data_IF_120395023340
#
_entry.id   IF_120395023340
#
_cell.length_a   1.000
_cell.length_b   1.000
_cell.length_c   1.000
_cell.angle_alpha   90.00
_cell.angle_beta   90.00
_cell.angle_gamma   90.00
#
_symmetry.space_group_name_H-M   'P 1'
#
loop_
_entity.id
_entity.type
_entity.pdbx_description
1 polymer ?
#
# COMPACT_ATOMS: atom_id res chain seq x y z
N UNK A 1 29.52 -1.11 50.82
CA UNK A 1 30.33 -1.74 49.48
C UNK A 1 28.94 -1.62 48.80
N UNK A 2 29.03 -0.41 47.60
CA UNK A 2 29.54 -0.55 46.77
C UNK A 2 28.41 -0.57 45.39
N UNK A 3 27.43 -0.71 45.46
CA UNK A 3 27.45 0.58 43.96
C UNK A 3 28.27 -0.03 42.70
N UNK A 4 27.89 -1.05 42.77
CA UNK A 4 28.11 -2.26 41.34
C UNK A 4 26.62 -3.00 40.24
N UNK A 5 25.57 -2.89 41.12
CA UNK A 5 24.45 -3.31 40.56
C UNK A 5 24.27 -2.45 39.12
N UNK A 6 24.30 -1.13 39.64
CA UNK A 6 23.70 -0.11 38.52
C UNK A 6 24.99 0.48 37.76
N UNK A 7 25.35 -0.25 36.83
CA UNK A 7 26.58 0.17 35.98
C UNK A 7 26.10 -0.60 34.99
N UNK A 8 25.99 -1.64 34.58
CA UNK A 8 26.00 -3.06 33.40
C UNK A 8 25.31 -2.41 32.28
N UNK A 9 23.85 -1.71 32.38
CA UNK A 9 22.56 -1.63 32.12
C UNK A 9 22.81 -0.50 30.69
N UNK A 10 23.48 0.45 30.23
CA UNK A 10 23.69 1.65 29.48
C UNK A 10 24.52 1.03 28.33
N UNK A 11 24.95 -0.09 27.92
CA UNK A 11 25.90 -0.67 26.58
C UNK A 11 25.22 -1.52 25.82
N UNK A 12 23.93 -1.44 25.91
CA UNK A 12 22.90 -2.49 24.94
C UNK A 12 22.40 -1.23 24.05
N UNK A 13 22.10 -0.05 23.86
CA UNK A 13 21.39 0.58 23.06
C UNK A 13 22.02 1.52 21.86
N UNK A 14 23.64 1.09 21.70
CA UNK A 14 24.11 1.60 20.47
C UNK A 14 24.68 0.56 19.10
N UNK A 15 23.60 -0.80 19.22
CA UNK A 15 24.42 -1.77 18.08
C UNK A 15 22.81 -1.53 17.25
N UNK A 16 22.09 -0.89 17.03
CA UNK A 16 21.13 -0.08 16.18
C UNK A 16 21.57 1.28 14.69
N UNK A 17 22.59 1.05 15.28
CA UNK A 17 22.91 2.55 14.25
C UNK A 17 23.79 1.79 12.79
N UNK A 18 23.52 0.36 12.41
CA UNK A 18 24.21 -0.47 11.81
C UNK A 18 23.03 -0.42 10.47
N UNK A 19 22.52 0.31 10.48
CA UNK A 19 21.64 0.26 9.01
C UNK A 19 21.92 0.67 7.65
N UNK A 20 22.05 -0.53 6.91
CA UNK A 20 22.47 -0.67 5.84
C UNK A 20 21.85 1.10 4.89
N UNK A 21 22.43 2.22 5.02
CA UNK A 21 22.08 3.63 4.49
C UNK A 21 21.96 3.20 2.85
N UNK A 22 22.71 1.99 2.06
CA UNK A 22 22.01 1.51 1.24
C UNK A 22 20.88 0.64 0.46
N UNK A 23 19.95 1.12 1.77
CA UNK A 23 18.79 0.34 1.59
C UNK A 23 17.67 1.60 0.83
N UNK A 24 18.07 2.63 1.09
CA UNK A 24 17.76 3.70 0.11
C UNK A 24 17.84 4.04 -1.60
N UNK A 25 18.05 3.02 -2.14
CA UNK A 25 18.12 2.80 -3.60
C UNK A 25 16.37 2.61 -3.65
N UNK A 26 16.02 4.18 -3.09
CA UNK A 26 14.95 4.27 -3.95
C UNK A 26 14.44 4.29 -5.67
N UNK A 27 14.79 2.84 -6.13
CA UNK A 27 14.37 2.37 -7.44
C UNK A 27 13.66 3.59 -7.58
N UNK A 28 13.77 3.69 -8.86
CA UNK A 28 12.88 5.57 -9.28
C UNK A 28 12.09 4.39 -10.38
N UNK A 29 11.33 3.30 -9.88
CA UNK A 29 10.18 2.82 -10.46
C UNK A 29 9.16 4.39 -10.39
N UNK A 30 9.02 4.08 -11.92
CA UNK A 30 8.01 4.91 -12.27
C UNK A 30 6.95 4.69 -11.54
N UNK A 31 6.18 5.87 -10.20
CA UNK A 31 5.08 5.00 -9.45
C UNK A 31 3.86 4.60 -10.12
N UNK A 32 3.48 3.28 -10.07
CA UNK A 32 2.46 2.79 -11.02
C UNK A 32 1.20 2.73 -9.45
N UNK A 33 0.49 4.22 -10.01
CA UNK A 33 -0.62 4.91 -9.52
C UNK A 33 -1.53 4.34 -10.23
N UNK A 34 -3.10 4.16 -9.62
CA UNK A 34 -4.27 4.21 -10.08
C UNK A 34 -5.49 5.39 -9.71
N UNK A 35 -5.49 6.32 -10.34
CA UNK A 35 -6.20 7.09 -10.53
C UNK A 35 -7.67 6.38 -10.71
N UNK A 36 -8.34 7.19 -9.33
CA UNK A 36 -9.86 6.73 -8.77
C UNK A 36 -10.89 7.48 -8.62
N UNK A 37 -9.70 8.99 -8.41
CA UNK A 37 -10.88 10.29 -8.47
C UNK A 37 -12.11 10.69 -9.39
N UNK A 38 -11.56 9.94 -10.29
CA UNK A 38 -12.63 9.74 -11.54
C UNK A 38 -13.92 9.05 -11.53
N UNK A 39 -13.94 7.65 -11.01
CA UNK A 39 -14.72 6.80 -10.83
C UNK A 39 -15.58 7.06 -9.88
N UNK A 40 -16.98 6.54 -10.04
CA UNK A 40 -17.91 5.85 -8.96
C UNK A 40 -17.80 4.69 -8.68
N UNK A 41 -17.23 4.39 -7.40
CA UNK A 41 -16.86 3.15 -6.76
C UNK A 41 -18.24 2.39 -6.51
N UNK A 42 -19.39 3.19 -6.13
CA UNK A 42 -20.61 2.79 -6.10
C UNK A 42 -21.08 2.14 -6.85
N UNK A 43 -21.21 2.11 -8.35
CA UNK A 43 -21.31 1.54 -9.41
C UNK A 43 -21.00 0.44 -9.71
N UNK A 44 -21.64 -0.21 -10.19
CA UNK A 44 -21.12 -1.45 -10.94
C UNK A 44 -19.94 -1.13 -11.86
N UNK A 45 -20.61 0.04 -13.02
CA UNK A 45 -19.33 0.79 -14.02
C UNK A 45 -18.14 0.66 -13.88
N UNK A 46 -18.12 1.94 -12.52
CA UNK A 46 -17.46 2.36 -11.90
C UNK A 46 -16.01 1.13 -10.94
N UNK A 47 -16.70 0.68 -10.98
CA UNK A 47 -16.28 -0.91 -10.14
C UNK A 47 -15.25 -1.51 -10.88
N UNK A 48 -16.15 -1.70 -12.42
CA UNK A 48 -15.30 -2.51 -13.80
C UNK A 48 -14.47 -1.30 -14.40
N UNK A 49 -14.47 -0.22 -14.39
CA UNK A 49 -13.49 0.42 -14.67
C UNK A 49 -12.34 0.73 -13.79
N UNK A 50 -12.45 0.63 -12.33
CA UNK A 50 -11.78 0.05 -11.64
C UNK A 50 -10.69 -1.01 -11.52
N UNK A 51 -11.37 -2.35 -11.87
CA UNK A 51 -10.55 -3.76 -11.83
C UNK A 51 -9.60 -3.63 -13.25
N UNK A 52 -9.86 -2.72 -14.06
CA UNK A 52 -9.38 -3.03 -15.04
C UNK A 52 -8.02 -2.38 -14.99
N UNK A 53 -7.94 -1.06 -14.51
CA UNK A 53 -7.05 -0.17 -14.32
C UNK A 53 -6.42 -0.73 -12.98
N UNK A 54 -6.79 -1.37 -11.82
CA UNK A 54 -6.10 -2.12 -10.78
C UNK A 54 -5.24 -3.46 -11.81
N UNK A 55 -6.05 -4.21 -12.67
CA UNK A 55 -5.47 -5.40 -13.18
C UNK A 55 -3.96 -5.21 -14.26
N UNK A 56 -4.23 -3.74 -15.21
CA UNK A 56 -3.37 -2.68 -15.67
C UNK A 56 -1.70 -2.73 -14.96
N UNK A 57 -2.27 -2.21 -13.64
CA UNK A 57 -0.86 -1.66 -12.95
C UNK A 57 -0.04 -2.75 -12.13
N UNK A 58 -0.78 -3.82 -11.70
CA UNK A 58 -0.39 -4.94 -11.29
C UNK A 58 0.67 -5.72 -12.19
N UNK A 59 0.09 -5.86 -13.72
CA UNK A 59 0.81 -6.25 -14.57
C UNK A 59 2.33 -5.47 -14.84
N UNK A 60 1.75 -3.99 -14.48
CA UNK A 60 2.99 -3.49 -14.69
C UNK A 60 4.02 -3.20 -13.69
N UNK A 61 3.35 -3.22 -12.45
CA UNK A 61 3.87 -3.41 -11.21
C UNK A 61 4.97 -4.23 -11.36
N UNK A 62 4.60 -5.53 -11.21
CA UNK A 62 4.78 -7.14 -11.43
C UNK A 62 5.48 -7.61 -12.64
N UNK A 63 5.92 -6.91 -13.40
CA UNK A 63 6.60 -6.98 -15.03
C UNK A 63 7.91 -7.71 -14.58
N UNK A 64 8.62 -6.96 -13.70
CA UNK A 64 10.29 -7.62 -13.40
C UNK A 64 10.36 -9.00 -12.49
N UNK A 65 9.25 -9.06 -11.59
CA UNK A 65 9.55 -10.41 -11.26
C UNK A 65 9.66 -11.57 -12.30
N UNK A 66 10.49 -12.53 -11.68
CA UNK A 66 11.11 -13.58 -12.54
C UNK A 66 10.07 -14.72 -11.97
N UNK A 67 9.17 -15.70 -12.46
CA UNK A 67 9.16 -17.01 -12.36
C UNK A 67 7.38 -16.84 -12.40
N UNK A 68 6.98 -17.44 -12.80
CA UNK A 68 5.32 -17.28 -13.24
C UNK A 68 4.82 -17.59 -12.15
N UNK A 69 4.78 -18.55 -10.98
CA UNK A 69 4.24 -18.57 -9.84
C UNK A 69 4.36 -17.20 -8.89
N UNK A 70 5.82 -16.89 -8.84
CA UNK A 70 6.10 -15.41 -7.98
C UNK A 70 5.29 -14.42 -9.10
N UNK A 71 5.30 -14.07 -9.89
CA UNK A 71 4.87 -12.95 -10.49
C UNK A 71 3.12 -13.12 -10.54
N UNK A 72 2.23 -14.30 -10.40
CA UNK A 72 0.94 -14.68 -10.27
C UNK A 72 0.67 -14.06 -8.80
N UNK A 73 1.46 -14.79 -8.06
CA UNK A 73 1.38 -14.53 -6.35
C UNK A 73 1.65 -12.50 -6.46
N UNK A 74 2.75 -12.48 -7.09
CA UNK A 74 2.62 -10.65 -6.81
C UNK A 74 1.07 -9.79 -7.28
N UNK A 75 0.78 -10.48 -8.71
CA UNK A 75 -0.28 -9.78 -9.01
C UNK A 75 -1.55 -9.72 -8.24
N UNK A 76 -1.77 -11.18 -7.76
CA UNK A 76 -2.79 -11.40 -6.52
C UNK A 76 -2.59 -10.52 -5.11
N UNK A 77 -1.57 -10.36 -4.66
CA UNK A 77 -0.64 -9.56 -3.10
C UNK A 77 -1.26 -8.06 -4.01
N UNK A 78 -0.76 -7.18 -4.82
CA UNK A 78 -1.00 -5.84 -5.88
C UNK A 78 -2.84 -5.70 -5.89
N UNK A 79 -3.62 -7.15 -6.34
CA UNK A 79 -4.78 -7.13 -6.06
C UNK A 79 -5.60 -7.02 -5.00
N UNK A 80 -5.48 -8.01 -4.02
CA UNK A 80 -5.58 -7.49 -2.67
C UNK A 80 -5.80 -6.49 -2.12
N UNK A 81 -4.25 -5.95 -2.34
CA UNK A 81 -4.24 -3.99 -1.69
C UNK A 81 -5.17 -3.35 -2.22
N UNK A 82 -5.01 -3.20 -3.73
CA UNK A 82 -5.88 -1.85 -4.56
C UNK A 82 -7.58 -2.34 -4.19
N UNK A 83 -8.12 -3.40 -3.51
CA UNK A 83 -9.18 -3.79 -3.35
C UNK A 83 -9.77 -3.57 -2.41
N UNK A 84 -8.69 -3.66 -0.79
CA UNK A 84 -8.60 -2.78 0.07
C UNK A 84 -8.88 -1.32 0.41
N UNK A 85 -8.07 -0.77 -0.28
CA UNK A 85 -8.11 0.31 -0.75
C UNK A 85 -9.13 0.91 -1.38
N UNK A 86 -9.91 0.39 -2.35
CA UNK A 86 -10.95 0.67 -3.27
C UNK A 86 -12.40 0.68 -2.21
N UNK A 87 -12.40 -0.25 -1.29
CA UNK A 87 -13.27 -0.16 -0.05
C UNK A 87 -13.32 1.15 0.75
N UNK A 88 -12.01 1.48 1.30
CA UNK A 88 -12.19 2.55 2.02
C UNK A 88 -12.57 3.47 1.12
N UNK A 89 -12.73 4.12 0.09
CA UNK A 89 -12.81 5.38 -0.84
C UNK A 89 -14.32 4.73 -1.40
N UNK A 90 -14.61 3.70 -1.88
CA UNK A 90 -16.24 3.74 -1.74
C UNK A 90 -17.14 3.79 -0.87
N UNK A 91 -16.64 3.61 0.53
CA UNK A 91 -17.28 4.16 2.04
C UNK A 91 -17.31 5.11 2.29
N UNK A 92 -16.26 5.99 1.93
CA UNK A 92 -16.12 7.58 1.75
C UNK A 92 -17.15 8.07 0.79
N UNK A 93 -17.22 7.79 -0.54
CA UNK A 93 -18.45 8.06 -1.54
C UNK A 93 -19.77 7.95 -0.87
N UNK A 94 -19.54 6.71 -0.08
CA UNK A 94 -21.19 6.60 0.40
C UNK A 94 -21.62 7.14 1.31
N UNK A 95 -20.91 7.84 2.10
CA UNK A 95 -20.62 8.72 3.13
C UNK A 95 -20.97 10.05 2.67
N UNK A 96 -20.45 10.62 2.07
CA UNK A 96 -20.07 12.32 1.14
C UNK A 96 -21.85 11.90 0.38
N UNK A 97 -22.76 10.82 -0.50
CA UNK A 97 -23.60 10.80 -0.94
C UNK A 97 -24.81 11.00 -0.11
N UNK A 98 -24.51 10.32 1.30
CA UNK A 98 -25.59 10.61 2.72
C UNK A 98 -25.75 11.79 3.03
N UNK A 99 -24.73 12.54 3.27
CA UNK A 99 -24.17 13.88 3.60
C UNK A 99 -24.71 14.78 2.56
N UNK A 100 -25.15 14.32 1.49
CA UNK A 100 -25.63 15.58 0.56
C UNK A 100 -27.54 15.54 0.41
N UNK A 101 -27.48 14.26 1.14
CA UNK A 101 -29.43 13.81 0.55
C UNK A 101 -29.44 14.66 2.08
N UNK A 102 -29.02 14.42 3.33
CA UNK A 102 -29.56 15.42 4.36
C UNK A 102 -28.67 16.72 4.54
N UNK A 103 -28.38 17.53 3.70
CA UNK A 103 -28.69 18.79 3.37
C UNK A 103 -29.60 19.67 2.39
N UNK A 104 -30.59 18.29 2.04
CA UNK A 104 -31.46 19.17 1.24
C UNK A 104 -32.90 18.98 1.84
#
# INVERSE_FOLDING_TARGET
>A
MTNFAAKISTAAMLALAALPIGALASAAHAETRVHVADLNLTTPQGMAAFNQRAHNAASTYCAEVVGLSARASCRNGVKAELSEKAGAIRDAQMAQAAQTFAAR
#
